data_IF_982971127455
#
_entry.id   IF_982971127455
#
_cell.length_a   1.000
_cell.length_b   1.000
_cell.length_c   1.000
_cell.angle_alpha   90.00
_cell.angle_beta   90.00
_cell.angle_gamma   90.00
#
_symmetry.space_group_name_H-M   'P 1'
#
loop_
_entity.id
_entity.type
_entity.pdbx_description
1 polymer ?
#
# COMPACT_ATOMS: atom_id res chain seq x y z
N UNK A 1 2.54 41.90 -16.24
CA UNK A 1 3.59 41.15 -15.68
C UNK A 1 2.09 39.65 -15.13
N UNK A 2 2.10 38.72 -15.80
CA UNK A 2 0.99 37.54 -15.07
C UNK A 2 1.97 36.71 -14.00
N UNK A 3 1.67 36.55 -13.00
CA UNK A 3 2.63 35.60 -12.57
C UNK A 3 1.89 34.69 -12.76
N UNK A 4 3.13 33.70 -13.25
CA UNK A 4 2.38 32.17 -13.46
C UNK A 4 2.49 31.55 -12.00
N UNK A 5 1.07 31.21 -11.58
CA UNK A 5 0.88 30.58 -10.40
C UNK A 5 1.15 29.50 -10.71
N UNK A 6 2.24 28.58 -10.51
CA UNK A 6 2.53 27.06 -10.52
C UNK A 6 1.38 26.28 -9.99
N UNK A 7 0.92 25.71 -10.38
CA UNK A 7 0.08 24.14 -10.07
C UNK A 7 0.31 24.11 -8.48
N UNK A 8 0.21 23.71 -7.31
CA UNK A 8 -0.07 23.15 -6.29
C UNK A 8 -0.62 22.43 -5.82
N UNK A 9 -0.11 21.08 -6.23
CA UNK A 9 -0.40 19.79 -6.58
C UNK A 9 -1.17 19.36 -4.84
N UNK A 10 -0.53 19.83 -3.85
CA UNK A 10 -1.17 19.12 -2.42
C UNK A 10 -2.10 19.84 -2.04
N UNK A 11 -2.55 21.19 -2.16
CA UNK A 11 -3.36 22.23 -2.09
C UNK A 11 -4.60 21.55 -2.40
N UNK A 12 -4.91 21.56 -3.93
CA UNK A 12 -5.62 20.19 -4.85
C UNK A 12 -5.85 19.05 -3.98
N UNK A 13 -4.49 18.00 -4.43
CA UNK A 13 -4.99 16.77 -3.69
C UNK A 13 -5.61 16.80 -1.89
N UNK A 14 -5.26 17.53 -1.03
CA UNK A 14 -5.98 18.03 0.22
C UNK A 14 -7.65 18.39 -0.47
N UNK A 15 -7.83 19.38 -1.12
CA UNK A 15 -8.94 19.90 -1.61
C UNK A 15 -10.15 18.57 -2.22
N UNK A 16 -9.17 17.99 -3.13
CA UNK A 16 -10.41 16.61 -3.36
C UNK A 16 -10.54 15.85 -2.05
N UNK A 17 -9.66 15.53 -1.05
CA UNK A 17 -10.18 14.37 -0.29
C UNK A 17 -10.80 14.85 0.80
N UNK A 18 -11.26 16.49 0.98
CA UNK A 18 -12.21 17.08 1.76
C UNK A 18 -13.39 17.06 1.04
N UNK A 19 -13.25 17.04 -0.29
CA UNK A 19 -15.16 17.40 -0.53
C UNK A 19 -15.22 15.69 -0.86
N UNK A 20 -14.84 14.93 -1.06
CA UNK A 20 -15.30 13.62 -1.08
C UNK A 20 -14.34 12.74 -0.21
N UNK A 21 -15.25 12.51 0.95
CA UNK A 21 -15.08 11.58 1.36
C UNK A 21 -14.92 10.16 0.91
N UNK A 22 -15.58 9.69 0.26
CA UNK A 22 -15.40 8.48 -0.23
C UNK A 22 -14.09 7.84 -1.07
N UNK A 23 -13.41 8.79 -1.83
CA UNK A 23 -12.24 8.83 -2.27
C UNK A 23 -11.00 8.38 -1.63
N UNK A 24 -10.72 7.23 -2.07
CA UNK A 24 -9.31 6.82 -1.75
C UNK A 24 -7.92 7.57 -1.88
N UNK A 25 -7.01 7.76 -1.12
CA UNK A 25 -5.80 8.25 -1.56
C UNK A 25 -4.72 8.37 -3.16
N UNK A 26 -4.94 7.09 -3.69
CA UNK A 26 -4.27 6.63 -4.69
C UNK A 26 -5.34 7.23 -5.97
N UNK A 27 -6.89 7.25 -5.45
CA UNK A 27 -8.00 7.84 -7.14
C UNK A 27 -7.78 9.85 -6.94
N UNK A 28 -7.42 10.24 -5.33
CA UNK A 28 -7.56 11.46 -5.27
C UNK A 28 -5.77 11.77 -5.61
N UNK A 29 -5.07 11.19 -5.93
CA UNK A 29 -3.42 11.39 -6.20
C UNK A 29 -3.95 11.93 -7.80
N UNK A 30 -4.45 10.99 -8.21
CA UNK A 30 -4.60 10.21 -9.70
C UNK A 30 -5.39 11.47 -10.49
N UNK A 31 -6.30 12.01 -9.42
CA UNK A 31 -7.57 13.19 -10.19
C UNK A 31 -6.49 14.83 -9.92
N UNK A 32 -6.01 14.23 -8.81
CA UNK A 32 -5.00 16.00 -8.52
C UNK A 32 -3.90 15.96 -9.37
N UNK A 33 -3.34 14.62 -10.40
CA UNK A 33 -2.44 15.10 -11.51
C UNK A 33 -3.10 14.87 -12.62
N UNK A 34 -4.30 14.76 -12.56
CA UNK A 34 -5.35 14.54 -13.99
C UNK A 34 -5.40 16.08 -13.99
N UNK A 35 -5.89 17.14 -12.97
CA UNK A 35 -6.08 18.62 -12.60
C UNK A 35 -4.95 19.49 -13.07
N UNK A 36 -3.80 18.79 -12.58
CA UNK A 36 -2.17 19.55 -12.96
C UNK A 36 -2.31 19.27 -14.73
N UNK A 37 -2.47 18.23 -15.26
CA UNK A 37 -2.47 17.80 -16.61
C UNK A 37 -3.23 19.37 -17.46
N UNK A 38 -4.48 19.41 -16.71
CA UNK A 38 -5.82 19.65 -17.31
C UNK A 38 -5.60 21.54 -17.54
N UNK A 39 -4.89 22.08 -16.18
CA UNK A 39 -4.42 23.40 -15.93
C UNK A 39 -2.69 23.85 -16.55
N UNK A 40 -2.03 22.96 -17.30
CA UNK A 40 -0.59 23.30 -17.40
C UNK A 40 -0.69 23.45 -19.01
N UNK A 41 0.08 24.06 -19.73
CA UNK A 41 0.34 24.42 -20.98
C UNK A 41 1.01 23.61 -21.90
N UNK A 42 1.38 23.02 -21.59
CA UNK A 42 2.54 22.12 -21.84
C UNK A 42 2.10 20.98 -23.06
N UNK A 43 3.04 21.15 -24.09
CA UNK A 43 2.50 20.96 -25.85
C UNK A 43 3.45 19.53 -26.06
N UNK A 44 4.53 18.90 -25.09
CA UNK A 44 4.90 17.58 -25.59
C UNK A 44 5.00 16.48 -24.92
N UNK A 45 4.70 15.59 -25.18
CA UNK A 45 4.64 14.13 -24.64
C UNK A 45 5.99 14.21 -23.34
N UNK A 46 7.16 14.81 -23.96
CA UNK A 46 8.58 14.41 -22.52
C UNK A 46 7.80 15.76 -21.92
N UNK A 47 7.65 16.67 -21.71
CA UNK A 47 7.43 17.24 -20.66
C UNK A 47 5.92 17.44 -19.98
N UNK A 48 5.25 16.65 -20.65
CA UNK A 48 4.44 15.95 -19.70
C UNK A 48 4.45 14.82 -18.82
N UNK A 49 5.42 13.95 -18.95
CA UNK A 49 5.97 13.15 -17.93
C UNK A 49 7.01 13.83 -17.12
N UNK A 50 7.66 14.64 -17.47
CA UNK A 50 8.36 15.08 -16.45
C UNK A 50 7.78 16.37 -15.42
N UNK A 51 6.61 17.09 -15.87
CA UNK A 51 5.79 17.34 -15.09
C UNK A 51 4.91 16.70 -13.97
N UNK A 52 4.75 15.64 -14.47
CA UNK A 52 4.22 14.13 -13.60
C UNK A 52 5.06 13.88 -12.88
N UNK A 53 6.50 13.27 -13.24
CA UNK A 53 7.25 13.37 -11.90
C UNK A 53 7.54 14.11 -11.02
N UNK A 54 7.24 15.56 -11.43
CA UNK A 54 7.77 16.60 -10.46
C UNK A 54 6.34 16.71 -8.92
N UNK A 55 5.38 16.72 -10.03
CA UNK A 55 4.03 16.83 -9.10
C UNK A 55 3.95 15.76 -8.41
N UNK A 56 4.39 14.09 -8.88
CA UNK A 56 4.14 12.76 -7.80
C UNK A 56 5.41 12.66 -6.99
N UNK A 57 6.93 13.54 -6.62
CA UNK A 57 7.50 13.89 -6.40
C UNK A 57 7.03 14.99 -5.12
N UNK A 58 6.69 15.84 -5.55
CA UNK A 58 6.11 16.74 -4.25
C UNK A 58 4.55 16.17 -3.69
N UNK A 59 4.18 15.29 -4.11
CA UNK A 59 3.15 14.94 -3.49
C UNK A 59 3.25 13.51 -2.38
N UNK A 60 4.57 12.52 -3.25
CA UNK A 60 5.11 12.03 -2.25
C UNK A 60 5.88 12.43 -1.06
N UNK A 61 6.59 13.60 -1.25
CA UNK A 61 7.44 14.19 0.00
C UNK A 61 6.54 14.86 0.83
N UNK A 62 5.02 15.22 0.75
CA UNK A 62 4.31 16.14 1.19
C UNK A 62 3.15 14.94 2.11
N UNK A 63 3.46 13.73 2.46
CA UNK A 63 2.43 12.76 3.02
C UNK A 63 3.56 12.12 3.85
N UNK A 64 3.13 11.74 5.03
CA UNK A 64 3.88 10.68 5.84
C UNK A 64 3.90 9.18 5.34
N UNK A 65 3.07 8.78 4.68
CA UNK A 65 2.79 7.45 4.55
C UNK A 65 2.43 7.46 2.73
N UNK A 66 3.43 7.55 1.59
CA UNK A 66 3.40 7.80 0.59
C UNK A 66 3.06 5.84 -0.18
N UNK A 67 2.55 5.21 0.46
CA UNK A 67 2.72 3.70 -0.02
C UNK A 67 1.20 3.70 -0.75
N UNK A 68 0.07 3.70 -0.24
CA UNK A 68 -1.12 3.60 -0.84
C UNK A 68 -1.30 4.56 -2.28
N UNK A 69 -0.74 6.06 -2.17
CA UNK A 69 -0.26 6.95 -2.64
C UNK A 69 0.48 6.55 -4.39
N UNK A 70 1.56 5.98 -3.97
CA UNK A 70 2.59 5.45 -5.25
C UNK A 70 1.67 4.50 -5.80
N UNK A 71 1.07 4.02 -5.44
CA UNK A 71 0.32 2.75 -5.98
C UNK A 71 -0.91 3.47 -7.19
N UNK A 72 -1.09 4.41 -6.61
CA UNK A 72 -2.20 5.21 -7.86
C UNK A 72 -1.37 6.05 -8.73
N UNK A 73 -0.41 6.89 -8.12
CA UNK A 73 0.72 7.47 -9.42
C UNK A 73 1.43 6.77 -10.13
N UNK A 74 1.93 5.81 -9.60
CA UNK A 74 2.45 4.89 -10.40
C UNK A 74 1.67 3.98 -11.52
N UNK A 75 0.61 3.51 -11.32
CA UNK A 75 -0.32 3.03 -11.92
C UNK A 75 -1.18 4.46 -13.49
N UNK A 76 -0.78 5.43 -12.93
CA UNK A 76 -1.23 6.21 -13.95
C UNK A 76 0.12 6.68 -14.76
N UNK A 77 1.51 7.09 -14.42
CA UNK A 77 2.26 7.16 -14.94
C UNK A 77 2.65 6.02 -16.07
N UNK A 78 2.13 4.53 -15.73
CA UNK A 78 1.99 3.52 -16.83
C UNK A 78 1.18 3.62 -17.49
N UNK A 79 -0.31 3.92 -17.47
CA UNK A 79 -1.26 4.14 -18.20
C UNK A 79 -0.64 5.46 -19.55
N UNK A 80 -0.14 6.43 -18.83
CA UNK A 80 -0.01 7.51 -19.69
C UNK A 80 0.98 6.81 -20.51
N UNK A 81 2.14 6.06 -20.41
CA UNK A 81 3.62 5.79 -21.10
C UNK A 81 3.30 4.55 -21.75
N UNK A 82 1.48 3.50 -21.56
CA UNK A 82 0.92 3.01 -21.99
C UNK A 82 0.40 3.32 -23.94
N UNK A 83 0.04 4.19 -23.43
CA UNK A 83 -1.12 5.40 -24.30
C UNK A 83 -0.50 5.98 -25.09
N UNK A 84 1.08 6.94 -24.69
CA UNK A 84 1.73 7.14 -25.20
C UNK A 84 2.60 6.38 -25.97
N UNK A 85 3.18 4.73 -26.39
CA UNK A 85 3.41 4.28 -26.93
C UNK A 85 2.87 4.01 -27.51
N UNK A 86 1.91 3.28 -27.54
CA UNK A 86 0.90 2.77 -28.60
C UNK A 86 0.31 3.77 -29.70
N UNK A 87 0.78 4.67 -30.59
CA UNK A 87 0.51 5.77 -31.60
C UNK A 87 -0.63 4.94 -32.86
N UNK A 88 -0.25 3.22 -32.81
CA UNK A 88 -0.73 2.21 -33.46
C UNK A 88 -2.32 2.46 -33.68
N UNK A 89 -3.03 2.61 -32.37
CA UNK A 89 -4.31 2.43 -32.08
C UNK A 89 -5.39 3.77 -32.69
N UNK A 90 -5.03 4.43 -32.46
CA UNK A 90 -5.98 6.06 -32.40
C UNK A 90 -5.72 6.42 -34.06
N UNK A 91 -5.22 5.87 -35.11
CA UNK A 91 -5.32 6.41 -36.84
C UNK A 91 -5.07 7.63 -36.72
N UNK A 92 -4.25 8.93 -35.77
CA UNK A 92 -4.78 10.20 -35.84
C UNK A 92 -2.99 10.61 -36.48
N UNK A 93 -2.89 11.55 -37.06
CA UNK A 93 -1.88 13.08 -37.62
C UNK A 93 -0.92 13.34 -36.75
N UNK A 94 0.74 13.36 -37.03
CA UNK A 94 1.05 13.85 -36.16
C UNK A 94 1.17 14.84 -35.13
N UNK A 95 0.33 16.61 -35.64
CA UNK A 95 0.13 17.37 -34.51
C UNK A 95 -1.38 17.75 -33.70
N UNK A 96 -2.41 16.51 -34.25
CA UNK A 96 -3.75 16.43 -33.76
C UNK A 96 -3.73 15.59 -32.51
N UNK A 97 -2.61 14.48 -32.90
CA UNK A 97 -2.07 13.22 -32.16
C UNK A 97 -2.12 13.96 -30.54
N UNK A 98 -1.48 14.85 -30.04
CA UNK A 98 -0.93 15.35 -28.70
C UNK A 98 -2.65 16.01 -28.00
N UNK A 99 -3.16 16.87 -28.78
CA UNK A 99 -4.66 17.19 -27.82
C UNK A 99 -5.55 16.02 -28.12
N UNK A 100 -5.46 15.27 -28.59
CA UNK A 100 -6.53 14.11 -28.62
C UNK A 100 -6.01 13.31 -27.92
N UNK A 101 -4.72 12.91 -27.03
CA UNK A 101 -3.80 12.12 -26.32
C UNK A 101 -4.58 12.52 -25.28
N UNK A 102 -4.03 14.09 -24.62
CA UNK A 102 -4.61 14.84 -23.52
C UNK A 102 -5.76 15.10 -23.27
N UNK A 103 -6.92 14.88 -24.39
CA UNK A 103 -8.55 15.00 -24.10
C UNK A 103 -9.06 13.78 -23.92
N UNK A 104 -7.98 12.53 -24.44
CA UNK A 104 -8.49 11.18 -24.02
C UNK A 104 -8.01 11.02 -22.32
N UNK A 105 -6.68 11.54 -21.95
CA UNK A 105 -6.80 11.15 -20.53
C UNK A 105 -7.47 11.92 -19.49
N UNK A 106 -7.86 12.93 -19.69
CA UNK A 106 -8.59 14.17 -18.66
C UNK A 106 -10.03 13.02 -19.21
N UNK A 107 -10.82 12.73 -20.09
CA UNK A 107 -11.69 11.51 -20.01
C UNK A 107 -11.28 10.32 -19.51
N UNK A 108 -10.48 9.43 -19.39
CA UNK A 108 -9.62 8.51 -18.83
C UNK A 108 -9.52 8.73 -17.39
N UNK A 109 -8.94 9.48 -16.89
CA UNK A 109 -8.96 10.56 -15.46
C UNK A 109 -10.64 10.21 -14.47
N UNK A 110 -11.28 10.71 -15.36
CA UNK A 110 -12.76 11.09 -14.49
C UNK A 110 -12.98 9.46 -14.74
N UNK A 111 -13.34 8.71 -15.62
CA UNK A 111 -13.82 7.42 -16.13
C UNK A 111 -12.85 6.47 -14.75
N UNK A 112 -11.80 7.40 -14.34
CA UNK A 112 -10.63 5.95 -13.44
C UNK A 112 -11.47 6.35 -12.01
N UNK A 113 -11.58 7.89 -11.88
CA UNK A 113 -12.38 7.90 -10.56
C UNK A 113 -13.67 6.94 -10.24
N UNK A 114 -14.77 6.99 -11.56
CA UNK A 114 -15.68 6.70 -11.06
C UNK A 114 -15.68 4.73 -11.03
N UNK A 115 -14.36 4.68 -11.68
CA UNK A 115 -15.02 2.83 -11.73
C UNK A 115 -14.16 2.66 -9.85
N UNK A 116 -13.18 2.95 -9.72
CA UNK A 116 -12.86 2.94 -8.56
C UNK A 116 -13.68 2.84 -7.19
N UNK A 117 -14.44 3.91 -7.65
CA UNK A 117 -15.82 3.78 -6.65
C UNK A 117 -16.42 2.66 -6.50
N UNK A 118 -16.84 2.47 -8.23
CA UNK A 118 -17.56 0.92 -8.31
C UNK A 118 -16.81 -0.47 -8.12
N UNK A 119 -15.74 0.05 -8.21
CA UNK A 119 -14.50 -1.32 -7.73
C UNK A 119 -15.01 -2.03 -6.15
N UNK A 120 -15.45 -1.04 -5.59
CA UNK A 120 -15.73 -1.65 -4.06
C UNK A 120 -16.69 -2.01 -4.06
N UNK A 121 -17.99 -1.62 -4.37
CA UNK A 121 -19.07 -1.86 -4.69
C UNK A 121 -19.36 -3.28 -5.21
N UNK A 122 -18.41 -3.23 -6.32
CA UNK A 122 -18.23 -4.75 -7.06
C UNK A 122 -17.46 -6.08 -5.69
N UNK A 123 -16.69 -5.09 -5.28
CA UNK A 123 -15.83 -6.17 -4.13
C UNK A 123 -16.68 -6.67 -3.01
N UNK A 124 -17.41 -5.85 -2.50
CA UNK A 124 -18.94 -5.77 -1.58
C UNK A 124 -20.07 -7.14 -2.04
N UNK A 125 -20.17 -7.02 -3.29
CA UNK A 125 -21.42 -7.66 -3.68
C UNK A 125 -20.77 -9.06 -4.04
N UNK A 126 -19.57 -9.58 -4.46
CA UNK A 126 -19.07 -10.43 -4.36
C UNK A 126 -18.56 -10.68 -2.76
N UNK A 127 -17.89 -10.03 -2.48
CA UNK A 127 -17.13 -10.42 -0.85
C UNK A 127 -18.25 -11.05 -0.44
N UNK A 128 -19.39 -10.63 -0.01
CA UNK A 128 -20.75 -11.17 0.92
C UNK A 128 -20.88 -12.66 1.11
N UNK A 129 -20.31 -13.38 -0.37
CA UNK A 129 -20.64 -14.69 -0.32
C UNK A 129 -19.58 -15.35 0.64
N UNK A 130 -18.37 -14.89 1.11
CA UNK A 130 -17.59 -15.40 2.09
C UNK A 130 -18.18 -15.58 3.82
N UNK A 131 -19.34 -14.75 3.80
CA UNK A 131 -20.09 -14.59 4.99
C UNK A 131 -20.60 -15.93 5.46
N UNK A 132 -20.42 -16.53 6.12
CA UNK A 132 -22.24 -17.42 6.38
C UNK A 132 -22.58 -16.92 7.44
N UNK A 133 -23.70 -17.58 7.11
CA UNK A 133 -25.08 -17.59 8.30
C UNK A 133 -24.42 -18.08 9.95
N UNK A 134 -24.58 -17.35 11.17
CA UNK A 134 -23.81 -17.90 12.11
C UNK A 134 -22.79 -16.97 12.21
N UNK A 135 -21.57 -17.01 11.11
CA UNK A 135 -20.56 -16.73 11.59
C UNK A 135 -20.22 -14.97 12.06
N UNK A 136 -18.96 -15.44 12.80
CA UNK A 136 -18.39 -14.34 13.72
C UNK A 136 -17.25 -13.44 13.17
N UNK A 137 -17.00 -12.65 12.48
CA UNK A 137 -16.35 -12.01 11.54
C UNK A 137 -15.18 -11.03 12.42
N UNK A 138 -14.10 -10.81 12.43
CA UNK A 138 -12.78 -10.21 13.28
C UNK A 138 -12.72 -9.05 12.47
N UNK A 139 -12.40 -7.96 12.87
CA UNK A 139 -11.89 -6.73 11.61
C UNK A 139 -11.28 -5.68 12.40
N UNK A 140 -10.24 -4.91 11.54
CA UNK A 140 -9.23 -3.91 12.04
C UNK A 140 -9.35 -2.65 11.55
N UNK A 141 -9.14 -1.18 11.85
CA UNK A 141 -8.52 -0.45 11.11
C UNK A 141 -9.28 0.32 9.75
N UNK A 142 -11.00 0.89 10.50
CA UNK A 142 -11.91 1.48 9.80
C UNK A 142 -11.82 1.08 7.62
N UNK A 143 -11.52 0.39 7.59
CA UNK A 143 -11.37 0.11 6.04
C UNK A 143 -13.18 0.32 5.78
N UNK A 144 -12.96 1.21 4.85
CA UNK A 144 -14.04 1.59 3.94
C UNK A 144 -14.37 0.54 2.93
N UNK A 145 -13.72 -0.30 2.43
CA UNK A 145 -14.03 -1.71 1.53
C UNK A 145 -14.42 -2.84 2.40
N UNK A 146 -14.16 -2.90 3.48
CA UNK A 146 -14.36 -3.33 4.53
C UNK A 146 -15.72 -3.59 5.31
N UNK A 147 -16.01 -2.35 5.49
CA UNK A 147 -17.24 -1.73 5.54
C UNK A 147 -17.94 -1.59 4.83
N UNK A 148 -18.05 -1.48 3.48
CA UNK A 148 -19.06 -1.64 2.42
C UNK A 148 -19.42 -3.04 1.78
N UNK A 149 -18.15 -4.12 1.76
CA UNK A 149 -18.71 -5.80 2.50
C UNK A 149 -19.38 -6.12 3.31
N UNK A 150 -19.23 -5.86 4.48
CA UNK A 150 -20.17 -5.90 5.56
C UNK A 150 -21.66 -5.49 5.89
N UNK A 151 -21.54 -4.28 5.58
CA UNK A 151 -23.02 -3.57 5.13
C UNK A 151 -23.59 -4.06 4.01
N UNK A 152 -23.32 -4.57 2.81
CA UNK A 152 -23.91 -5.21 2.05
C UNK A 152 -24.25 -6.44 2.06
N UNK A 153 -23.63 -7.55 2.84
CA UNK A 153 -24.05 -8.81 3.82
C UNK A 153 -24.85 -8.58 4.62
N UNK A 154 -25.49 -7.44 5.29
CA UNK A 154 -26.39 -7.09 6.21
C UNK A 154 -27.68 -6.83 5.32
N UNK A 155 -27.62 -6.02 4.30
CA UNK A 155 -28.78 -6.03 3.87
C UNK A 155 -28.98 -7.13 2.91
N UNK A 156 -27.89 -8.15 2.77
CA UNK A 156 -28.42 -9.48 2.65
C UNK A 156 -29.44 -10.19 3.40
N UNK A 157 -30.76 -10.53 3.39
CA UNK A 157 -31.96 -10.74 3.99
C UNK A 157 -31.48 -12.28 4.96
N UNK A 158 -30.72 -12.70 3.90
CA UNK A 158 -30.32 -14.43 4.36
C UNK A 158 -29.40 -14.55 5.19
N UNK A 159 -28.52 -13.70 5.67
CA UNK A 159 -27.09 -14.15 6.41
C UNK A 159 -27.33 -13.46 7.70
N UNK A 160 -27.30 -14.01 8.61
CA UNK A 160 -26.84 -13.16 10.14
C UNK A 160 -25.68 -13.27 10.28
N UNK A 161 -25.21 -12.49 10.89
CA UNK A 161 -23.56 -12.56 11.75
C UNK A 161 -23.09 -11.48 12.74
N UNK A 162 -22.00 -12.01 12.96
CA UNK A 162 -21.52 -11.06 14.08
C UNK A 162 -20.21 -10.89 13.41
N UNK A 163 -20.07 -9.56 14.41
CA UNK A 163 -18.59 -8.68 14.31
C UNK A 163 -18.14 -8.08 15.62
N UNK A 164 -16.70 -8.88 15.14
CA UNK A 164 -15.96 -8.19 16.56
C UNK A 164 -14.81 -7.15 15.55
N UNK A 165 -14.99 -5.99 16.26
CA UNK A 165 -13.85 -5.12 15.84
C UNK A 165 -12.93 -4.33 16.76
N UNK A 166 -11.50 -4.40 16.36
CA UNK A 166 -10.32 -3.88 17.41
C UNK A 166 -10.51 -3.21 17.03
N UNK A 167 -10.62 -2.35 18.30
CA UNK A 167 -10.35 -0.59 18.44
C UNK A 167 -9.08 -0.58 19.09
N UNK A 168 -7.98 0.64 18.34
CA UNK A 168 -6.94 0.87 18.72
C UNK A 168 -6.29 1.25 20.03
N UNK A 169 -5.88 1.07 20.86
CA UNK A 169 -5.74 1.75 22.34
C UNK A 169 -5.58 3.73 22.16
N UNK A 170 -4.89 3.97 21.03
CA UNK A 170 -4.92 5.58 20.84
C UNK A 170 -5.75 5.84 20.38
N UNK A 171 -6.63 7.10 20.80
CA UNK A 171 -7.56 8.23 20.35
C UNK A 171 -6.54 8.65 18.99
N UNK A 172 -6.60 8.35 18.16
CA UNK A 172 -6.21 8.70 16.83
C UNK A 172 -7.16 8.83 15.66
N UNK A 173 -7.08 9.43 14.44
CA UNK A 173 -7.88 9.80 13.56
C UNK A 173 -8.69 8.17 13.22
N UNK A 174 -7.91 7.02 13.52
CA UNK A 174 -8.71 5.69 13.18
C UNK A 174 -9.49 5.48 14.39
N UNK A 175 -9.39 5.78 15.18
CA UNK A 175 -10.32 5.54 16.04
C UNK A 175 -11.87 6.06 16.11
N UNK A 176 -11.72 7.21 15.28
CA UNK A 176 -12.98 8.05 14.91
C UNK A 176 -13.67 7.35 13.46
N UNK A 177 -13.12 6.71 12.48
CA UNK A 177 -13.12 6.40 12.06
C UNK A 177 -13.90 4.62 12.15
N UNK A 178 -13.20 4.29 12.92
CA UNK A 178 -13.53 2.48 13.73
C UNK A 178 -15.20 3.00 14.06
N UNK A 179 -15.36 4.25 15.21
CA UNK A 179 -16.56 4.36 15.74
C UNK A 179 -17.38 4.39 14.79
N UNK A 180 -17.23 5.22 13.25
CA UNK A 180 -17.93 5.67 12.59
C UNK A 180 -18.60 4.28 11.82
N UNK A 181 -17.40 2.90 11.52
CA UNK A 181 -17.99 2.02 11.05
C UNK A 181 -18.87 1.36 11.71
N UNK A 182 -18.87 1.06 13.43
CA UNK A 182 -19.13 0.32 14.29
C UNK A 182 -20.66 0.89 14.24
N UNK A 183 -21.03 2.19 13.91
CA UNK A 183 -22.10 2.71 14.32
C UNK A 183 -23.38 2.79 13.30
N UNK A 184 -22.31 2.88 12.19
CA UNK A 184 -22.97 2.64 10.90
C UNK A 184 -23.24 0.64 10.57
N UNK A 185 -22.58 0.04 10.90
CA UNK A 185 -22.77 -1.61 11.00
C UNK A 185 -24.20 -1.54 11.92
N UNK A 186 -24.16 -1.13 13.10
CA UNK A 186 -24.73 -1.23 14.35
C UNK A 186 -26.75 -0.66 13.71
N UNK A 187 -26.49 0.35 12.72
CA UNK A 187 -27.77 1.01 12.15
C UNK A 187 -28.69 -0.22 10.98
N UNK A 188 -27.54 -1.32 10.75
CA UNK A 188 -27.92 -1.72 9.86
C UNK A 188 -28.22 -3.44 10.23
N UNK A 189 -28.43 -3.35 11.89
CA UNK A 189 -29.11 -4.34 12.79
C UNK A 189 -28.08 -5.96 12.63
N UNK A 190 -26.45 -5.40 12.40
CA UNK A 190 -25.79 -5.87 13.07
C UNK A 190 -24.35 -5.93 14.19
N UNK A 191 -25.14 -7.31 14.79
CA UNK A 191 -24.05 -6.98 16.33
C UNK A 191 -22.74 -6.90 16.43
N UNK A 192 -22.18 -5.80 16.91
CA UNK A 192 -21.10 -5.17 16.61
C UNK A 192 -20.29 -5.29 18.30
N UNK A 193 -19.70 -6.11 18.55
CA UNK A 193 -18.87 -6.00 19.78
C UNK A 193 -17.44 -5.51 19.10
N UNK A 194 -16.95 -4.64 20.39
CA UNK A 194 -15.69 -3.63 20.21
C UNK A 194 -14.95 -4.05 21.20
N UNK A 195 -13.54 -4.39 20.43
CA UNK A 195 -12.33 -5.05 21.66
C UNK A 195 -11.82 -4.33 21.67
N UNK A 196 -10.24 -4.02 22.56
CA UNK A 196 -9.01 -3.81 22.41
C UNK A 196 -7.74 -4.71 21.55
N UNK A 197 -7.14 -3.56 21.10
CA UNK A 197 -6.18 -4.36 20.63
C UNK A 197 -5.38 -5.69 21.66
N UNK A 198 -5.26 -5.34 22.49
CA UNK A 198 -4.76 -6.75 23.38
C UNK A 198 -5.75 -7.92 23.92
N UNK A 199 -6.85 -7.78 23.80
CA UNK A 199 -7.79 -8.58 23.39
C UNK A 199 -7.95 -9.72 22.34
N UNK A 200 -7.32 -9.33 21.57
CA UNK A 200 -7.51 -10.06 19.97
C UNK A 200 -7.15 -11.77 20.09
N UNK A 201 -5.84 -12.29 20.86
CA UNK A 201 -6.41 -13.26 21.21
C UNK A 201 -7.03 -14.05 22.18
N UNK A 202 -7.81 -13.27 23.14
CA UNK A 202 -8.49 -13.66 23.77
C UNK A 202 -10.14 -13.94 22.61
N UNK A 203 -10.74 -12.99 21.79
CA UNK A 203 -11.59 -13.26 21.42
C UNK A 203 -11.17 -14.29 19.97
N UNK A 204 -10.38 -14.66 19.51
CA UNK A 204 -10.25 -15.61 18.68
C UNK A 204 -10.45 -16.86 18.75
N UNK A 205 -10.56 -17.06 19.74
CA UNK A 205 -11.79 -18.85 20.20
C UNK A 205 -13.30 -18.67 19.72
N UNK A 206 -13.86 -17.43 19.45
CA UNK A 206 -14.68 -17.16 19.14
C UNK A 206 -15.17 -16.48 17.37
N UNK A 207 -14.25 -16.53 17.02
CA UNK A 207 -13.76 -15.69 15.83
C UNK A 207 -13.72 -17.21 14.83
N UNK A 208 -14.87 -17.01 13.81
CA UNK A 208 -15.15 -17.96 12.56
C UNK A 208 -13.88 -17.74 11.32
N UNK A 209 -13.76 -16.24 11.20
CA UNK A 209 -12.83 -15.51 10.07
C UNK A 209 -12.51 -14.05 10.27
N UNK A 210 -11.01 -14.12 9.94
CA UNK A 210 -10.54 -12.68 9.90
C UNK A 210 -10.33 -11.86 8.56
N UNK A 211 -11.37 -10.50 8.85
CA UNK A 211 -11.32 -9.44 7.29
C UNK A 211 -10.73 -8.56 7.73
N UNK A 212 -9.71 -7.99 6.74
CA UNK A 212 -8.86 -6.75 7.12
C UNK A 212 -8.64 -5.95 5.75
N UNK A 213 -8.49 -4.92 5.82
CA UNK A 213 -8.17 -3.92 4.54
C UNK A 213 -6.80 -3.68 4.73
N UNK A 214 -6.64 -3.37 3.34
CA UNK A 214 -4.94 -3.03 3.24
C UNK A 214 -4.97 -1.62 2.16
N UNK A 215 -4.01 -1.10 2.72
CA UNK A 215 -3.43 0.37 2.01
C UNK A 215 -2.63 -0.39 0.99
N UNK A 216 -1.41 -0.88 1.22
CA UNK A 216 -1.13 -1.61 -0.35
C UNK A 216 -1.03 -3.25 -0.77
N UNK A 217 -1.07 -3.71 -1.66
CA UNK A 217 -0.74 -5.23 -1.60
C UNK A 217 0.79 -5.39 -2.46
N UNK A 218 1.66 -5.68 -1.61
CA UNK A 218 3.03 -5.95 -2.41
C UNK A 218 3.04 -7.21 -3.08
N UNK A 219 4.49 -6.92 -4.26
CA UNK A 219 4.75 -7.70 -5.21
C UNK A 219 4.77 -9.54 -5.31
N UNK A 220 4.72 -9.81 -4.00
CA UNK A 220 4.85 -11.16 -3.22
C UNK A 220 3.16 -11.48 -3.12
N UNK A 221 2.68 -10.67 -2.74
CA UNK A 221 0.89 -10.73 -2.23
C UNK A 221 0.55 -10.61 -1.16
N UNK A 222 2.10 -10.46 0.05
CA UNK A 222 1.97 -9.75 1.22
C UNK A 222 1.29 -8.31 1.30
N UNK A 223 0.09 -7.95 2.16
CA UNK A 223 -0.12 -6.19 2.86
C UNK A 223 0.92 -5.26 3.12
N UNK A 224 0.85 -4.17 2.88
CA UNK A 224 1.06 -3.02 3.83
C UNK A 224 -0.58 -2.51 4.76
N UNK A 225 -0.72 -2.55 6.05
CA UNK A 225 -1.99 -2.14 6.61
C UNK A 225 -1.64 -1.61 7.87
N UNK A 226 -2.55 -1.04 8.66
CA UNK A 226 -2.50 -0.48 10.07
C UNK A 226 -1.66 -1.63 10.31
N UNK A 227 -1.15 -0.69 12.12
CA UNK A 227 0.01 -1.35 12.99
C UNK A 227 -1.17 -2.17 13.79
N UNK A 228 -0.73 -3.40 13.42
CA UNK A 228 -1.61 -4.54 14.46
C UNK A 228 -2.19 -5.94 13.33
N UNK A 229 -2.33 -5.51 11.98
CA UNK A 229 -2.87 -6.24 11.10
C UNK A 229 -1.52 -7.49 11.45
N UNK A 230 -0.53 -7.20 11.25
CA UNK A 230 0.55 -8.02 11.45
C UNK A 230 0.19 -9.81 12.12
N UNK A 231 -0.06 -8.84 13.54
CA UNK A 231 0.00 -9.57 15.30
C UNK A 231 -1.63 -10.40 14.83
N UNK A 232 -2.50 -9.69 14.44
CA UNK A 232 -3.94 -10.39 13.67
C UNK A 232 -3.51 -11.88 12.92
N UNK A 233 -2.62 -11.42 11.76
CA UNK A 233 -2.30 -12.56 11.02
C UNK A 233 -1.62 -13.31 11.92
N UNK A 234 -0.21 -13.32 12.56
CA UNK A 234 -0.39 -14.32 13.30
C UNK A 234 -0.99 -15.50 14.42
N UNK A 235 -1.54 -14.47 14.65
CA UNK A 235 -2.42 -15.30 15.76
C UNK A 235 -3.72 -15.87 15.07
N UNK A 236 -4.64 -15.48 13.66
CA UNK A 236 -5.21 -16.48 13.41
C UNK A 236 -4.50 -17.68 12.69
N UNK A 237 -3.26 -17.37 12.00
CA UNK A 237 -2.70 -18.46 11.63
C UNK A 237 -2.48 -19.71 12.75
N UNK A 238 -1.82 -19.23 13.86
CA UNK A 238 -2.06 -19.68 14.91
C UNK A 238 -2.75 -20.75 15.32
N UNK A 239 -4.15 -20.20 15.45
CA UNK A 239 -5.68 -20.87 15.74
C UNK A 239 -6.39 -21.50 14.34
N UNK A 240 -5.41 -21.49 13.40
CA UNK A 240 -6.36 -22.04 12.41
C UNK A 240 -7.59 -21.36 11.67
N UNK A 241 -7.41 -20.43 11.69
CA UNK A 241 -8.83 -19.04 11.17
C UNK A 241 -7.96 -18.97 10.02
N UNK A 242 -9.16 -18.64 9.08
CA UNK A 242 -8.78 -17.85 7.91
C UNK A 242 -8.59 -16.71 7.92
N UNK A 243 -7.74 -15.94 7.23
CA UNK A 243 -7.43 -15.07 7.34
C UNK A 243 -7.19 -13.72 6.04
N UNK A 244 -8.84 -13.06 5.54
CA UNK A 244 -8.84 -12.68 4.16
C UNK A 244 -8.98 -11.08 4.43
N UNK A 245 -7.90 -10.95 2.89
CA UNK A 245 -7.88 -9.18 3.05
C UNK A 245 -8.81 -8.82 2.00
N UNK A 246 -9.33 -7.48 2.08
CA UNK A 246 -10.05 -6.87 1.30
C UNK A 246 -9.13 -5.86 0.75
N UNK A 247 -9.05 -5.65 -0.95
CA UNK A 247 -8.36 -4.52 -1.17
C UNK A 247 -8.55 -4.43 -2.77
N UNK A 248 -8.80 -2.67 -3.49
CA UNK A 248 -9.47 -2.76 -4.87
C UNK A 248 -7.89 -2.68 -5.59
N UNK A 249 -7.83 -3.29 -6.34
CA UNK A 249 -6.73 -3.55 -7.35
C UNK A 249 -6.01 -2.34 -8.06
N UNK A 250 -5.94 -1.20 -7.73
CA UNK A 250 -5.70 -0.12 -7.78
C UNK A 250 -4.64 0.21 -6.49
N UNK A 251 -4.90 -0.30 -5.67
CA UNK A 251 -3.80 -0.29 -4.36
C UNK A 251 -2.37 -1.86 -4.48
N UNK A 252 -2.50 -1.98 -5.79
CA UNK A 252 -1.20 -2.72 -5.82
C UNK A 252 0.04 -2.07 -6.37
N UNK A 253 1.22 -2.17 -5.04
CA UNK A 253 2.66 -1.01 -5.28
C UNK A 253 3.31 -2.85 -5.50
N UNK A 254 4.29 -1.99 -6.59
CA UNK A 254 5.94 -2.51 -6.82
C UNK A 254 6.23 -2.16 -5.75
N UNK A 255 6.58 -2.94 -5.11
CA UNK A 255 7.35 -2.85 -3.58
C UNK A 255 7.12 -4.50 -3.23
N UNK A 256 8.83 -5.14 -3.18
CA UNK A 256 8.88 -6.34 -2.44
C UNK A 256 9.67 -6.46 -1.17
N UNK A 257 8.73 -6.14 -0.01
CA UNK A 257 9.95 -5.59 1.10
C UNK A 257 10.06 -7.02 1.96
N UNK A 258 11.19 -7.26 2.14
CA UNK A 258 11.72 -8.17 2.64
C UNK A 258 11.84 -8.70 4.52
N UNK A 259 11.34 -7.25 5.02
CA UNK A 259 11.17 -7.18 6.61
C UNK A 259 10.22 -6.67 6.78
N UNK A 260 9.82 -6.20 8.35
CA UNK A 260 8.84 -5.39 8.95
C UNK A 260 8.87 -4.11 8.26
N UNK A 261 11.19 -3.80 8.18
CA UNK A 261 11.87 -2.22 8.47
C UNK A 261 12.17 -2.07 7.08
N UNK A 262 11.79 -3.33 6.25
CA UNK A 262 12.30 -2.89 4.39
C UNK A 262 10.96 -2.15 3.90
N UNK A 263 10.41 -1.07 4.70
CA UNK A 263 9.79 0.22 4.29
C UNK A 263 9.85 1.23 3.12
N UNK A 264 9.32 1.79 2.26
CA UNK A 264 10.11 3.21 1.73
C UNK A 264 9.61 4.24 2.57
N UNK A 265 9.17 4.01 4.30
CA UNK A 265 8.91 4.84 5.32
C UNK A 265 9.69 4.86 6.44
N UNK A 266 9.52 6.38 6.85
CA UNK A 266 10.42 6.31 8.33
C UNK A 266 9.56 6.33 9.26
N UNK A 267 8.85 5.65 10.43
CA UNK A 267 8.06 5.40 11.30
C UNK A 267 9.17 5.08 12.14
N UNK A 268 8.55 6.36 13.24
CA UNK A 268 8.92 6.02 14.84
C UNK A 268 8.05 5.34 15.23
N UNK A 269 8.28 4.39 15.56
CA UNK A 269 7.29 2.94 16.22
C UNK A 269 8.21 3.03 17.77
N UNK A 270 9.72 2.58 17.75
CA UNK A 270 10.30 2.56 18.70
C UNK A 270 11.12 3.60 18.84
N UNK A 271 10.96 4.44 20.19
CA UNK A 271 11.88 5.53 20.45
C UNK A 271 12.36 5.01 21.94
N UNK A 272 13.78 4.98 21.69
CA UNK A 272 14.42 4.96 22.93
C UNK A 272 14.92 5.96 23.63
N UNK A 273 14.44 6.26 24.96
CA UNK A 273 14.76 7.51 25.64
C UNK A 273 15.78 6.67 26.85
N UNK A 274 16.63 7.36 27.40
CA UNK A 274 17.54 7.27 28.52
C UNK A 274 17.32 7.90 29.64
N UNK A 275 16.67 8.86 29.64
CA UNK A 275 16.17 10.24 30.43
C UNK A 275 14.55 10.10 30.20
N UNK A 276 13.80 10.32 31.62
CA UNK A 276 12.51 10.84 31.68
C UNK A 276 12.29 11.71 31.04
N UNK A 277 10.90 12.18 30.14
CA UNK A 277 10.21 13.19 29.73
C UNK A 277 9.97 14.44 31.21
N UNK A 278 11.07 15.23 31.68
CA UNK A 278 11.01 15.67 32.82
C UNK A 278 10.03 17.04 32.32
N UNK A 279 8.42 16.83 33.18
CA UNK A 279 7.66 18.37 32.58
C UNK A 279 8.13 18.85 33.20
N UNK A 280 9.07 20.40 32.40
CA UNK A 280 9.47 21.45 32.62
C UNK A 280 8.55 22.49 31.76
N UNK A 281 7.94 22.21 32.97
CA UNK A 281 6.94 23.81 33.50
C UNK A 281 8.08 24.60 33.74
N UNK A 282 8.16 25.62 34.08
CA UNK A 282 9.16 27.11 34.13
C UNK A 282 9.87 26.64 35.36
N UNK A 283 11.81 26.81 34.62
CA UNK A 283 12.60 27.82 35.40
C UNK A 283 13.95 28.34 35.18
N UNK A 284 14.45 28.90 34.48
CA UNK A 284 15.57 29.17 33.88
C UNK A 284 16.88 28.74 34.69
N UNK A 285 18.30 28.55 34.16
CA UNK A 285 19.27 28.35 34.82
C UNK A 285 20.46 27.68 34.34
N UNK A 286 21.62 27.65 33.36
CA UNK A 286 23.10 27.85 33.10
C UNK A 286 23.26 26.52 32.31
N UNK A 287 24.24 26.57 31.69
CA UNK A 287 24.86 25.90 31.00
C UNK A 287 25.92 25.05 31.62
N UNK A 288 26.02 24.08 31.47
CA UNK A 288 27.19 22.75 31.59
C UNK A 288 27.13 21.91 30.61
N UNK A 289 28.28 22.18 29.41
CA UNK A 289 28.40 21.02 28.43
C UNK A 289 29.29 20.18 28.74
N UNK A 290 28.83 19.33 28.94
CA UNK A 290 29.55 17.49 28.71
C UNK A 290 29.61 17.51 27.47
N UNK A 291 31.25 17.45 27.04
CA UNK A 291 31.62 17.08 25.47
C UNK A 291 31.93 15.21 25.37
N UNK A 292 31.12 14.79 25.79
CA UNK A 292 30.56 13.58 25.34
C UNK A 292 29.20 12.92 24.73
N UNK A 293 28.65 13.54 24.73
CA UNK A 293 27.39 13.37 24.36
C UNK A 293 26.80 14.00 22.61
N UNK A 294 27.54 15.07 22.60
CA UNK A 294 27.50 15.77 20.57
C UNK A 294 27.21 14.78 19.67
N UNK A 295 27.69 13.45 19.19
CA UNK A 295 27.43 13.07 18.10
C UNK A 295 26.38 12.15 18.22
N UNK A 296 25.28 12.02 18.55
CA UNK A 296 24.18 11.34 19.25
C UNK A 296 23.19 11.86 18.67
N UNK A 297 23.12 13.51 18.80
CA UNK A 297 22.10 14.35 19.26
C UNK A 297 22.10 14.88 17.54
N UNK A 298 21.92 13.94 16.08
CA UNK A 298 21.55 14.31 14.90
C UNK A 298 20.35 15.05 15.23
N UNK A 299 19.93 16.40 15.05
CA UNK A 299 18.74 17.44 14.95
C UNK A 299 18.11 16.81 13.80
N UNK A 300 17.16 15.68 14.04
CA UNK A 300 16.18 14.99 12.72
C UNK A 300 14.99 16.17 12.97
N UNK A 301 15.15 16.26 11.84
CA UNK A 301 13.62 17.70 11.21
C UNK A 301 12.75 16.13 11.43
N UNK A 302 11.67 16.57 12.04
CA UNK A 302 10.48 15.82 12.24
C UNK A 302 9.81 15.34 11.07
N UNK A 303 10.07 14.25 10.60
CA UNK A 303 9.26 14.24 9.35
C UNK A 303 8.38 12.59 9.36
N UNK A 304 9.04 11.56 10.73
CA UNK A 304 8.89 10.75 10.54
C UNK A 304 7.56 10.43 10.84
N UNK A 305 6.50 9.43 10.25
CA UNK A 305 5.07 9.26 10.73
C UNK A 305 5.48 8.56 12.52
N UNK A 306 3.81 8.78 13.57
CA UNK A 306 4.13 8.39 14.33
C UNK A 306 3.57 7.05 14.88
N UNK A 307 3.99 6.78 15.82
CA UNK A 307 3.53 5.50 16.29
C UNK A 307 2.46 4.96 16.12
N UNK A 308 0.61 5.64 16.11
CA UNK A 308 -0.19 5.82 15.77
C UNK A 308 -0.83 5.84 14.54
N UNK A 309 0.03 6.54 13.18
CA UNK A 309 -0.17 6.17 11.74
C UNK A 309 0.23 5.29 11.69
N UNK A 310 1.21 4.27 12.04
CA UNK A 310 2.18 3.35 11.57
C UNK A 310 1.69 2.75 11.04
N UNK A 311 2.13 1.69 10.40
CA UNK A 311 1.87 0.47 9.12
C UNK A 311 2.99 -0.86 9.42
N UNK A 312 2.32 -1.86 9.02
CA UNK A 312 2.96 -3.09 9.77
C UNK A 312 2.75 -3.50 7.93
N UNK A 313 3.66 -4.60 7.89
CA UNK A 313 3.76 -5.85 6.33
C UNK A 313 3.04 -7.01 7.03
N UNK A 314 2.15 -7.61 6.50
CA UNK A 314 1.79 -8.74 6.71
C UNK A 314 2.13 -9.50 5.68
N UNK A 315 3.59 -10.66 5.55
CA UNK A 315 3.36 -11.65 4.75
C UNK A 315 2.69 -12.54 4.17
N UNK A 316 2.73 -12.78 3.30
CA UNK A 316 1.75 -13.91 1.85
C UNK A 316 1.27 -15.09 2.76
N UNK A 317 2.08 -15.73 3.46
CA UNK A 317 2.18 -17.11 4.41
C UNK A 317 1.08 -16.86 5.60
N UNK A 318 0.61 -16.01 6.03
CA UNK A 318 -0.62 -15.69 6.68
C UNK A 318 -2.04 -15.31 6.09
N UNK A 319 -2.10 -14.66 4.70
CA UNK A 319 -3.31 -14.64 3.83
C UNK A 319 -3.82 -15.33 3.36
N UNK A 320 -4.65 -15.71 3.32
CA UNK A 320 -5.69 -16.67 3.10
C UNK A 320 -6.22 -16.96 1.61
N UNK A 321 -6.32 -15.56 1.41
CA UNK A 321 -7.04 -14.88 0.19
C UNK A 321 -6.96 -13.14 -0.16
N UNK A 322 -6.98 -12.81 -1.54
CA UNK A 322 -6.63 -11.17 -0.95
C UNK A 322 -8.40 -10.97 -2.07
N UNK A 323 -9.50 -10.84 -2.03
CA UNK A 323 -10.67 -10.23 -2.27
C UNK A 323 -10.74 -8.89 -2.71
N UNK A 324 -10.51 -9.09 -4.54
CA UNK A 324 -10.86 -7.50 -5.54
C UNK A 324 -11.63 -7.88 -6.05
N UNK A 325 -12.23 -6.65 -6.98
CA UNK A 325 -13.00 -6.49 -8.09
C UNK A 325 -13.19 -7.65 -8.89
N UNK A 326 -11.78 -8.31 -9.10
CA UNK A 326 -11.42 -8.99 -10.44
C UNK A 326 -12.02 -10.46 -9.46
N UNK A 327 -12.24 -10.79 -8.51
CA UNK A 327 -12.65 -12.23 -7.69
C UNK A 327 -11.40 -12.34 -6.51
N UNK A 328 -11.20 -13.44 -6.05
CA UNK A 328 -10.20 -13.90 -5.08
C UNK A 328 -9.26 -14.18 -5.77
N UNK A 329 -7.80 -13.75 -5.30
CA UNK A 329 -6.62 -14.04 -5.82
C UNK A 329 -5.97 -14.60 -4.67
N UNK A 330 -5.08 -15.75 -4.92
CA UNK A 330 -3.66 -16.67 -4.40
C UNK A 330 -2.78 -15.35 -4.18
N UNK A 331 -1.98 -15.13 -3.03
CA UNK A 331 -0.53 -14.21 -2.84
C UNK A 331 -0.14 -14.76 -4.10
N UNK A 332 0.14 -15.61 -4.88
CA UNK A 332 0.53 -15.90 -5.80
C UNK A 332 0.60 -15.48 -7.18
N UNK A 333 -1.03 -15.06 -7.05
CA UNK A 333 -1.62 -14.79 -8.35
C UNK A 333 -1.51 -12.95 -8.37
N UNK A 334 -1.19 -12.17 -7.28
CA UNK A 334 -1.14 -11.04 -6.82
C UNK A 334 0.25 -10.46 -7.87
N UNK A 335 1.04 -11.35 -8.17
CA UNK A 335 2.41 -10.87 -8.86
C UNK A 335 2.42 -11.47 -10.20
N UNK A 336 1.44 -12.01 -10.90
CA UNK A 336 1.14 -12.32 -11.89
C UNK A 336 0.04 -10.97 -12.67
N UNK A 337 -0.96 -10.74 -11.98
CA UNK A 337 -1.70 -9.49 -11.75
C UNK A 337 -1.02 -7.97 -12.19
N UNK A 338 0.09 -8.22 -11.40
CA UNK A 338 1.11 -7.26 -11.30
C UNK A 338 2.13 -7.26 -12.39
N UNK A 339 2.42 -8.22 -13.17
CA UNK A 339 3.10 -8.28 -14.73
C UNK A 339 2.10 -7.84 -15.61
N UNK A 340 0.84 -8.09 -15.80
CA UNK A 340 0.08 -8.01 -16.80
C UNK A 340 -0.01 -6.32 -16.61
N UNK A 341 0.11 -5.63 -15.37
CA UNK A 341 -0.14 -4.23 -15.57
C UNK A 341 1.77 -3.73 -15.83
N UNK A 342 2.21 -4.36 -15.32
CA UNK A 342 3.76 -3.81 -15.43
C UNK A 342 3.92 -5.21 -16.78
N UNK A 343 4.22 -5.46 -18.10
CA UNK A 343 4.73 -6.00 -18.97
C UNK A 343 6.22 -5.34 -19.00
N UNK A 344 6.90 -6.58 -19.04
CA UNK A 344 8.69 -6.95 -18.86
C UNK A 344 9.50 -5.92 -19.47
N UNK A 345 8.79 -4.66 -20.40
CA UNK A 345 9.17 -4.35 -21.15
C UNK A 345 10.60 -2.90 -21.27
N UNK A 346 10.16 -2.25 -19.71
CA UNK A 346 11.11 -1.93 -19.16
C UNK A 346 11.82 -2.20 -18.38
N UNK A 347 12.61 -3.48 -18.32
CA UNK A 347 13.48 -4.28 -17.83
C UNK A 347 14.88 -2.85 -18.08
N UNK A 348 15.22 -2.74 -16.50
CA UNK A 348 17.09 -2.28 -16.16
C UNK A 348 17.33 -2.58 -17.42
N UNK A 349 18.61 -1.55 -17.94
CA UNK A 349 20.13 -2.28 -19.14
C UNK A 349 20.38 -3.03 -17.99
N UNK A 350 20.49 -4.48 -18.20
CA UNK A 350 21.04 -6.08 -17.56
C UNK A 350 22.27 -5.30 -17.89
N UNK A 351 22.66 -5.77 -17.02
CA UNK A 351 24.62 -5.54 -16.60
C UNK A 351 24.93 -6.77 -17.97
N UNK A 352 25.58 -6.24 -18.86
CA UNK A 352 25.88 -6.67 -20.35
C UNK A 352 26.01 -8.46 -19.76
N UNK A 353 25.89 -9.45 -20.17
CA UNK A 353 26.10 -10.64 -19.88
C UNK A 353 27.60 -11.12 -20.53
N UNK A 354 28.50 -10.04 -20.78
CA UNK A 354 29.84 -10.19 -21.66
C UNK A 354 30.62 -10.12 -20.61
N UNK A 355 30.55 -10.36 -19.60
CA UNK A 355 31.78 -11.26 -18.48
C UNK A 355 32.46 -12.28 -18.17
N UNK A 356 31.60 -13.53 -18.43
CA UNK A 356 31.64 -14.94 -17.81
C UNK A 356 31.94 -15.43 -18.31
N UNK A 357 32.40 -15.61 -19.42
CA UNK A 357 32.99 -17.18 -20.25
C UNK A 357 34.36 -16.65 -20.75
N UNK A 358 34.66 -17.97 -20.56
CA UNK A 358 36.75 -18.42 -21.02
C UNK A 358 37.86 -17.73 -20.15
N UNK A 359 37.87 -18.51 -19.66
CA UNK A 359 39.31 -19.38 -19.36
C UNK A 359 39.71 -20.56 -18.94
N UNK A 360 39.00 -21.58 -19.82
CA UNK A 360 39.35 -23.15 -19.94
C UNK A 360 39.75 -23.75 -21.20
N UNK A 361 40.84 -23.39 -21.59
CA UNK A 361 41.72 -24.42 -22.37
C UNK A 361 43.26 -23.74 -22.44
N UNK A 362 44.15 -24.71 -21.17
CA UNK A 362 45.57 -25.11 -22.33
C UNK A 362 46.26 -26.23 -21.36
N UNK A 363 46.06 -27.05 -21.07
CA UNK A 363 46.61 -28.52 -22.27
C UNK A 363 48.00 -28.34 -21.56
N UNK A 364 48.24 -29.39 -20.86
CA UNK A 364 49.29 -30.25 -19.92
C UNK A 364 49.15 -31.58 -20.07
N UNK A 365 49.73 -32.30 -21.17
CA UNK A 365 49.31 -34.03 -20.82
C UNK A 365 50.71 -34.54 -19.84
N UNK A 366 50.20 -35.87 -19.35
CA UNK A 366 51.48 -36.48 -19.35
C UNK A 366 52.04 -36.62 -18.18
N UNK A 367 52.34 -37.38 -16.94
CA UNK A 367 52.85 -38.90 -16.60
C UNK A 367 52.94 -39.09 -15.49
N UNK A 368 52.29 -40.18 -14.61
CA UNK A 368 52.84 -41.12 -14.14
C UNK A 368 53.18 -40.71 -12.52
N UNK A 369 52.76 -41.01 -11.90
CA UNK A 369 53.18 -42.30 -10.43
C UNK A 369 51.80 -43.24 -9.85
N UNK A 370 52.55 -44.05 -10.23
CA UNK A 370 51.51 -45.32 -9.11
C UNK A 370 52.24 -44.60 -7.55
N UNK A 371 51.57 -45.30 -6.80
CA UNK A 371 51.88 -46.61 -5.40
C UNK A 371 50.90 -46.74 -4.32
N UNK A 372 50.04 -47.92 -4.29
CA UNK A 372 49.73 -48.68 -3.53
C UNK A 372 49.50 -48.15 -2.11
N UNK A 373 48.47 -48.76 -1.09
CA UNK A 373 49.30 -48.72 0.28
C UNK A 373 48.08 -48.37 1.75
N UNK A 374 46.94 -49.69 1.84
CA UNK A 374 46.89 -49.99 3.14
C UNK A 374 46.48 -49.08 4.12
N UNK A 375 44.81 -48.68 4.46
CA UNK A 375 44.12 -49.90 5.35
C UNK A 375 44.56 -49.25 6.68
N UNK A 376 43.71 -49.01 7.45
CA UNK A 376 42.86 -49.48 8.87
C UNK A 376 41.96 -48.81 9.35
N UNK A 377 40.66 -49.16 9.69
CA UNK A 377 39.36 -48.95 10.53
C UNK A 377 39.82 -48.94 11.80
N UNK A 378 39.23 -48.70 13.24
CA UNK A 378 37.84 -48.60 12.77
C UNK A 378 37.23 -46.99 13.73
#
# INVERSE_FOLDING_TARGET
MTANSEFDIVSSYRRILNEDPELTMPVAAIEALVEAIAQSSVSTVAETLELLERHTAALKASIANPISLSAGTDLFQRYLITTLNRPASLNLGPDDDFRAIRNHLLSNGKLFVERAKQSREKIASFGKHFIRDGATVLTNGGSRVVGALLRRAAESSTIRFKVIYVVPSSRSSDANEGDQTVSDLRAHNVPVATISDSAVAYSLGKVDMVIVGAEGVVENGGIISRMGTYQMGLLAKSKGKPFYVVAESHKFVRLYPLSQFDLPIEQKVLDFKVTEDSKTSKSGGKDTVDEGIADMTLKHTSTGLNAQDAVDFTPPDLISGIITESGVLTPSAVSEELIKIWPLDNAFPRPSTRCIRRKTSSSIEEKSHVWDGDALDP
#
